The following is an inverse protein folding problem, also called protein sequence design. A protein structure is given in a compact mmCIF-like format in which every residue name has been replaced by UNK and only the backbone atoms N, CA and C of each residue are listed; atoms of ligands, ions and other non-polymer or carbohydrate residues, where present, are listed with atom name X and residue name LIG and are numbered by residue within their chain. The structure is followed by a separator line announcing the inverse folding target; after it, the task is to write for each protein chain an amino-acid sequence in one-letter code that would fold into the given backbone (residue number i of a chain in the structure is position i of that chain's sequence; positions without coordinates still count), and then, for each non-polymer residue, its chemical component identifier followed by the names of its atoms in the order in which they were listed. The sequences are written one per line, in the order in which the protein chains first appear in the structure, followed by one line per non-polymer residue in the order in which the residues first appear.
data_IF_588511092773
#
_entry.id   IF_588511092773
#
_cell.length_a   1.000
_cell.length_b   1.000
_cell.length_c   1.000
_cell.angle_alpha   90.00
_cell.angle_beta   90.00
_cell.angle_gamma   90.00
#
_symmetry.space_group_name_H-M   'P 1'
#
loop_
_entity.id
_entity.type
_entity.pdbx_description
1 polymer ?
#
# COMPACT_ATOMS: atom_id res chain seq x y z
N UNK A 1 32.13 -24.22 -3.49
CA UNK A 1 31.09 -22.87 -3.90
C UNK A 1 30.55 -22.20 -3.02
N UNK A 2 31.37 -21.17 -2.80
CA UNK A 2 31.10 -19.86 -1.80
C UNK A 2 29.44 -19.94 -1.41
N UNK A 3 28.96 -19.78 -0.43
CA UNK A 3 27.83 -19.51 -0.04
C UNK A 3 27.46 -18.16 -0.17
N UNK A 4 27.11 -17.22 -1.47
CA UNK A 4 26.39 -16.35 -1.13
C UNK A 4 25.26 -15.73 0.14
N UNK A 5 25.29 -15.32 1.28
CA UNK A 5 24.49 -14.94 2.25
C UNK A 5 23.92 -13.98 1.07
N UNK A 6 22.23 -14.26 0.28
CA UNK A 6 21.91 -13.42 -0.22
C UNK A 6 20.24 -12.78 0.92
N UNK A 7 20.19 -12.48 1.28
CA UNK A 7 19.25 -11.59 2.02
C UNK A 7 18.01 -11.93 1.33
N UNK A 8 16.98 -12.73 1.21
CA UNK A 8 15.39 -12.63 0.04
C UNK A 8 14.81 -11.60 0.85
N UNK A 9 14.62 -11.54 1.66
CA UNK A 9 13.53 -10.45 2.44
C UNK A 9 13.65 -9.17 2.12
N UNK A 10 14.89 -8.97 2.15
CA UNK A 10 15.55 -7.03 1.46
C UNK A 10 14.19 -6.53 0.68
N UNK A 11 13.79 -7.29 -0.34
CA UNK A 11 12.51 -6.89 -1.37
C UNK A 11 11.48 -6.66 -0.72
N UNK A 12 10.95 -7.53 0.28
CA UNK A 12 9.87 -7.54 0.77
C UNK A 12 9.73 -6.19 1.64
N UNK A 13 10.99 -5.99 2.66
CA UNK A 13 10.82 -4.96 3.23
C UNK A 13 10.87 -3.31 2.78
N UNK A 14 11.48 -3.68 1.46
CA UNK A 14 11.47 -2.09 0.94
C UNK A 14 10.60 -2.10 0.34
N UNK A 15 9.74 -3.20 -0.61
CA UNK A 15 7.49 -2.51 -0.43
C UNK A 15 7.27 -1.84 0.59
N UNK A 16 7.48 -2.27 2.04
CA UNK A 16 6.86 -2.50 2.68
C UNK A 16 6.98 -0.96 3.16
N UNK A 17 8.04 -0.23 3.21
CA UNK A 17 8.30 1.10 3.64
C UNK A 17 8.49 1.93 2.33
N UNK A 18 8.22 1.21 1.09
CA UNK A 18 7.95 1.90 0.42
C UNK A 18 6.13 2.27 0.17
N UNK A 19 5.74 1.10 0.63
CA UNK A 19 3.86 1.78 0.12
C UNK A 19 3.28 1.88 1.44
N UNK A 20 3.86 1.93 2.17
CA UNK A 20 3.54 1.71 4.25
C UNK A 20 1.85 1.86 3.72
N UNK A 21 1.50 0.05 3.63
CA UNK A 21 0.03 -0.24 3.04
C UNK A 21 -1.28 0.17 4.27
N UNK A 22 -0.62 0.52 5.33
CA UNK A 22 -1.86 0.60 6.12
C UNK A 22 -2.24 2.12 6.01
N UNK A 23 -2.11 3.37 5.25
CA UNK A 23 -2.21 3.96 5.18
C UNK A 23 -2.66 4.30 3.30
N UNK A 24 -4.12 4.94 3.64
CA UNK A 24 -4.16 5.33 2.03
C UNK A 24 -3.73 5.96 0.65
N UNK A 25 -2.65 6.57 1.68
CA UNK A 25 -1.85 7.25 -0.06
C UNK A 25 -1.02 6.72 0.07
N UNK A 26 -0.72 5.47 1.26
CA UNK A 26 0.02 4.72 0.50
C UNK A 26 -0.32 3.42 -0.60
N UNK A 27 -1.42 3.00 -0.18
CA UNK A 27 -2.31 1.86 -1.20
C UNK A 27 -2.72 3.09 -2.74
N UNK A 28 -3.00 4.35 -2.76
CA UNK A 28 -2.76 5.16 -3.85
C UNK A 28 -1.44 5.24 -4.36
N UNK A 29 -0.60 4.50 -3.78
CA UNK A 29 0.62 4.76 -4.45
C UNK A 29 1.09 3.55 -5.02
N UNK A 30 0.61 2.47 -4.55
CA UNK A 30 0.44 1.02 -4.88
C UNK A 30 -0.14 0.76 -6.08
N UNK A 31 -1.10 1.25 -6.11
CA UNK A 31 -1.78 1.47 -6.88
C UNK A 31 -1.80 1.62 -8.42
N UNK A 32 -1.30 3.09 -8.56
CA UNK A 32 -0.61 3.82 -9.57
C UNK A 32 0.74 2.99 -9.91
N UNK A 33 1.53 2.44 -9.10
CA UNK A 33 2.66 1.71 -9.58
C UNK A 33 2.78 0.02 -9.89
N UNK A 34 0.94 -0.05 -9.61
CA UNK A 34 0.71 -1.41 -10.17
C UNK A 34 1.23 -2.13 -11.13
N UNK A 35 1.15 -1.54 -12.47
CA UNK A 35 1.59 -1.67 -13.70
C UNK A 35 3.56 -1.98 -13.92
N UNK A 36 4.06 -1.08 -13.12
CA UNK A 36 5.82 -1.26 -12.64
C UNK A 36 5.77 -2.18 -12.16
N UNK A 37 5.34 -2.34 -11.08
CA UNK A 37 5.70 -3.75 -9.93
C UNK A 37 5.60 -4.78 -11.07
N UNK A 38 4.21 -5.17 -11.74
CA UNK A 38 3.89 -6.39 -12.68
C UNK A 38 4.70 -6.40 -13.57
N UNK A 39 5.69 -5.38 -14.11
CA UNK A 39 6.86 -5.06 -14.93
C UNK A 39 8.12 -5.78 -14.25
N UNK A 40 7.94 -5.47 -13.17
CA UNK A 40 9.29 -5.96 -12.27
C UNK A 40 10.02 -7.42 -12.37
N UNK A 41 8.43 -7.83 -12.03
CA UNK A 41 8.02 -9.75 -11.84
C UNK A 41 9.07 -10.43 -13.28
N UNK A 42 8.90 -10.11 -14.12
CA UNK A 42 9.47 -10.44 -15.66
C UNK A 42 10.86 -10.02 -15.83
N UNK A 43 10.83 -8.56 -15.30
CA UNK A 43 12.38 -8.10 -16.25
C UNK A 43 13.31 -8.39 -14.83
N UNK A 44 13.04 -8.35 -14.04
CA UNK A 44 13.86 -8.36 -12.51
C UNK A 44 14.20 -9.55 -11.83
N UNK A 45 12.99 -10.44 -12.28
CA UNK A 45 12.51 -11.77 -11.72
C UNK A 45 12.38 -11.39 -10.24
N UNK A 46 11.28 -10.63 -9.79
CA UNK A 46 11.70 -9.85 -8.49
C UNK A 46 10.09 -11.28 -7.98
N UNK A 47 10.22 -11.83 -7.27
CA UNK A 47 9.58 -12.43 -6.11
C UNK A 47 8.55 -12.04 -5.65
N UNK A 48 9.25 -10.83 -5.20
CA UNK A 48 8.26 -10.09 -3.65
C UNK A 48 7.52 -9.37 -4.49
N UNK A 49 7.47 -9.24 -5.78
CA UNK A 49 6.51 -7.95 -6.46
C UNK A 49 5.39 -8.84 -6.62
N UNK A 50 5.44 -10.25 -6.44
CA UNK A 50 4.84 -11.13 -6.81
C UNK A 50 3.69 -11.23 -5.95
N UNK A 51 4.65 -11.41 -4.39
CA UNK A 51 3.47 -11.67 -3.23
C UNK A 51 2.75 -10.47 -2.88
N UNK A 52 3.32 -8.62 -3.17
CA UNK A 52 2.51 -7.53 -3.22
C UNK A 52 1.35 -7.74 -3.94
N UNK A 53 1.64 -7.86 -5.07
CA UNK A 53 0.15 -8.16 -6.16
C UNK A 53 -1.01 -8.92 -5.83
N UNK A 54 -0.30 -10.41 -5.01
CA UNK A 54 -1.58 -11.15 -4.47
C UNK A 54 -1.76 -10.57 -3.44
N UNK A 55 -1.20 -9.76 -2.54
CA UNK A 55 -1.46 -9.47 -1.10
C UNK A 55 -3.01 -7.99 -1.17
N UNK A 56 -2.01 -7.57 -2.99
CA UNK A 56 -3.56 -6.22 -3.72
C UNK A 56 -4.72 -6.88 -4.24
N UNK A 57 -4.33 -7.69 -4.82
CA UNK A 57 -5.48 -8.62 -4.98
C UNK A 57 -6.74 -9.00 -4.12
N UNK A 58 -5.74 -9.42 -3.33
CA UNK A 58 -7.01 -10.16 -1.78
C UNK A 58 -7.47 -8.67 -1.00
N UNK A 59 -6.52 -8.00 -1.03
CA UNK A 59 -7.36 -6.63 -0.05
C UNK A 59 -8.63 -6.09 -0.67
N UNK A 60 -8.46 -5.54 -2.40
CA UNK A 60 -9.11 -5.48 -3.06
C UNK A 60 -10.63 -5.99 -2.91
N UNK A 61 -10.59 -7.39 -2.61
CA UNK A 61 -11.36 -8.58 -3.16
C UNK A 61 -12.03 -8.88 -1.39
N UNK A 62 -10.99 -8.17 -0.31
CA UNK A 62 -11.78 -8.30 1.30
C UNK A 62 -12.07 -6.80 1.51
N UNK A 63 -11.80 -5.89 0.72
CA UNK A 63 -12.56 -4.24 1.07
C UNK A 63 -13.96 -4.23 1.10
N UNK A 64 -14.45 -4.63 0.53
CA UNK A 64 -16.23 -4.23 0.73
C UNK A 64 -16.29 -2.97 -0.53
N UNK A 65 -15.59 -3.00 -1.45
CA UNK A 65 -15.80 -2.52 -2.33
C UNK A 65 -17.49 -2.29 -3.24
N UNK A 66 -17.69 -0.87 -3.47
CA UNK A 66 -19.40 -0.91 -3.78
C UNK A 66 -18.84 -0.75 -5.50
N UNK A 67 -20.02 -1.61 -6.19
CA UNK A 67 -19.32 -1.74 -8.05
C UNK A 67 -18.82 -0.66 -8.55
N UNK A 68 -19.36 0.37 -8.39
CA UNK A 68 -18.47 2.11 -8.58
C UNK A 68 -17.38 2.13 -7.69
N UNK A 69 -16.99 1.94 -6.86
CA UNK A 69 -15.97 1.82 -6.49
C UNK A 69 -14.64 0.52 -7.01
N UNK A 70 -15.04 -0.47 -6.88
CA UNK A 70 -14.28 -1.25 -7.90
C UNK A 70 -14.23 -1.19 -9.40
N UNK A 71 -15.48 -0.48 -10.05
CA UNK A 71 -15.38 -0.27 -11.26
C UNK A 71 -13.97 1.24 -11.12
N UNK A 72 -13.87 2.27 -10.66
CA UNK A 72 -13.27 3.33 -10.94
C UNK A 72 -11.59 2.56 -10.44
N UNK A 73 -11.40 1.88 -9.37
CA UNK A 73 -10.11 1.17 -9.36
C UNK A 73 -9.55 0.33 -10.23
N UNK A 74 -10.66 -0.53 -11.01
CA UNK A 74 -10.49 -1.03 -11.97
C UNK A 74 -9.81 0.06 -13.66
N UNK A 75 -10.58 1.03 -13.94
CA UNK A 75 -9.84 1.60 -14.94
C UNK A 75 -8.47 2.43 -14.61
N UNK A 76 -8.72 2.88 -13.03
CA UNK A 76 -7.33 3.75 -12.87
C UNK A 76 -6.55 3.31 -12.64
N UNK A 77 -6.57 2.18 -12.27
CA UNK A 77 -5.19 1.35 -11.46
C UNK A 77 -5.39 0.00 -12.80
N UNK A 78 -6.26 -0.74 -13.18
CA UNK A 78 -6.07 -2.02 -14.04
C UNK A 78 -6.26 -1.71 -15.35
N UNK A 79 -6.59 0.24 -15.97
CA UNK A 79 -6.72 0.54 -17.49
C UNK A 79 -5.78 1.31 -17.85
N UNK A 80 -4.68 1.84 -16.54
CA UNK A 80 -4.10 3.71 -16.24
C UNK A 80 -4.34 4.57 -17.16
N UNK A 81 -5.64 4.46 -16.86
CA UNK A 81 -6.48 5.71 -16.61
C UNK A 81 -6.27 6.83 -15.93
N UNK A 82 -6.82 7.72 -16.38
CA UNK A 82 -6.48 8.98 -15.68
C UNK A 82 -8.38 9.51 -15.06
N UNK A 83 -8.21 10.05 -13.57
CA UNK A 83 -9.66 10.15 -13.27
C UNK A 83 -10.55 10.72 -14.46
N UNK A 84 -10.01 12.05 -14.98
CA UNK A 84 -10.37 12.57 -16.20
C UNK A 84 -11.00 11.93 -17.34
N UNK A 85 -10.17 11.11 -18.06
CA UNK A 85 -10.88 9.57 -18.76
C UNK A 85 -11.61 8.81 -18.27
N UNK A 86 -11.70 8.43 -17.02
CA UNK A 86 -12.30 7.58 -16.57
C UNK A 86 -14.12 8.66 -15.90
N UNK A 87 -14.05 9.41 -15.54
CA UNK A 87 -14.83 10.43 -16.16
C UNK A 87 -15.91 10.16 -17.07
N UNK A 88 -14.91 10.50 -18.04
CA UNK A 88 -16.02 10.38 -19.39
C UNK A 88 -16.54 8.97 -20.13
N UNK A 89 -15.66 8.18 -19.70
CA UNK A 89 -16.62 6.56 -19.59
C UNK A 89 -17.64 6.76 -18.84
N UNK A 90 -17.51 6.92 -17.39
CA UNK A 90 -18.24 6.14 -16.70
C UNK A 90 -19.64 7.71 -16.46
N UNK A 91 -19.65 8.53 -17.35
CA UNK A 91 -20.51 9.69 -17.73
C UNK A 91 -21.04 10.29 -16.36
N UNK A 92 -19.97 10.49 -15.18
CA UNK A 92 -19.89 10.65 -14.10
C UNK A 92 -19.01 12.09 -13.81
N UNK A 93 -18.88 12.71 -12.68
CA UNK A 93 -18.00 13.98 -12.48
C UNK A 93 -16.74 13.39 -12.15
N UNK A 94 -15.81 14.13 -12.77
CA UNK A 94 -14.06 13.83 -12.36
C UNK A 94 -14.21 13.75 -10.22
N UNK A 95 -15.06 14.79 -9.70
CA UNK A 95 -15.01 14.98 -8.51
C UNK A 95 -15.19 13.76 -7.61
N UNK A 96 -16.63 13.09 -8.73
CA UNK A 96 -17.46 12.49 -7.72
C UNK A 96 -16.54 10.96 -7.90
N UNK A 97 -15.56 10.87 -9.12
CA UNK A 97 -14.66 10.06 -9.39
C UNK A 97 -13.49 9.48 -8.53
N UNK A 98 -12.85 10.92 -8.02
CA UNK A 98 -11.66 11.06 -7.29
C UNK A 98 -12.36 10.90 -5.70
N UNK A 99 -13.41 11.72 -5.28
CA UNK A 99 -13.98 10.53 -3.88
C UNK A 99 -14.38 9.31 -3.59
N UNK A 100 -14.58 8.50 -4.97
CA UNK A 100 -14.87 6.94 -4.84
C UNK A 100 -13.69 6.25 -4.70
N UNK A 101 -12.84 6.86 -5.24
CA UNK A 101 -11.43 6.43 -5.50
C UNK A 101 -10.60 6.72 -4.47
N UNK A 102 -11.20 7.77 -3.84
CA UNK A 102 -10.20 7.96 -2.42
C UNK A 102 -10.85 7.14 -0.83
N UNK A 103 -12.52 6.69 -1.37
CA UNK A 103 -13.26 6.10 -0.48
C UNK A 103 -12.54 4.40 -0.38
N UNK A 104 -12.22 3.83 -1.91
CA UNK A 104 -11.67 2.89 -2.35
C UNK A 104 -10.22 2.25 -1.68
N UNK A 105 -9.90 3.58 -1.94
CA UNK A 105 -8.66 3.49 -1.41
C UNK A 105 -7.84 3.24 0.65
N UNK A 106 -9.18 3.95 1.19
CA UNK A 106 -9.22 3.74 2.39
C UNK A 106 -9.66 2.26 2.86
N UNK A 107 -11.03 2.23 2.54
CA UNK A 107 -11.47 0.30 2.57
C UNK A 107 -10.29 -0.90 2.14
N UNK A 108 -9.44 -0.13 1.25
CA UNK A 108 -8.17 -1.36 0.90
C UNK A 108 -6.88 -1.02 2.12
N UNK A 109 -6.77 -0.51 2.57
CA UNK A 109 -5.38 0.23 3.59
C UNK A 109 -6.02 -0.47 4.97
N UNK A 110 -7.71 0.27 5.05
CA UNK A 110 -8.29 -1.36 6.78
C UNK A 110 -8.48 -2.43 6.19
N UNK A 111 -8.09 -2.62 5.30
CA UNK A 111 -7.87 -4.60 5.07
C UNK A 111 -6.43 -4.90 5.54
N UNK A 112 -5.56 -4.05 4.81
CA UNK A 112 -4.05 -4.19 5.13
C UNK A 112 -3.95 -3.99 6.75
N UNK A 113 -4.39 -2.59 7.24
CA UNK A 113 -4.62 -2.34 9.18
C UNK A 113 -4.79 -3.91 9.82
N UNK A 114 -5.97 -4.49 9.21
CA UNK A 114 -6.39 -5.37 10.04
C UNK A 114 -5.17 -6.82 9.79
N UNK A 115 -4.95 -6.92 8.43
CA UNK A 115 -3.85 -8.24 8.29
C UNK A 115 -2.78 -7.69 8.77
N UNK A 116 -1.76 -6.46 9.37
CA UNK A 116 -0.98 -6.46 10.18
C UNK A 116 -1.62 -6.39 11.71
N UNK A 117 -1.64 -7.56 11.85
CA UNK A 117 -1.95 -8.29 13.16
C UNK A 117 -1.35 -7.73 14.22
N UNK A 118 -1.79 -6.58 15.07
CA UNK A 118 -1.37 -5.42 16.05
C UNK A 118 0.16 -5.56 15.98
N UNK A 119 0.86 -4.20 15.69
CA UNK A 119 1.57 -3.39 15.80
C UNK A 119 1.92 -3.67 17.57
N UNK A 120 2.52 -4.20 18.05
CA UNK A 120 3.06 -3.82 19.53
C UNK A 120 3.96 -2.40 19.62
N UNK A 121 3.58 -1.33 19.25
CA UNK A 121 3.68 -0.57 19.90
C UNK A 121 4.78 -0.08 20.86
N UNK A 122 5.95 -0.49 20.74
CA UNK A 122 6.83 -0.18 22.14
C UNK A 122 7.43 1.30 22.18
N UNK A 123 6.27 1.73 22.98
CA UNK A 123 6.59 3.06 23.72
C UNK A 123 8.01 2.79 24.53
N UNK A 124 9.03 4.03 24.40
CA UNK A 124 9.71 3.71 25.43
C UNK A 124 9.33 4.77 26.38
N UNK A 125 9.38 5.08 27.79
CA UNK A 125 9.39 6.36 28.43
C UNK A 125 10.39 6.52 29.10
N UNK A 126 10.71 7.69 28.51
CA UNK A 126 12.00 8.25 28.76
C UNK A 126 11.72 8.99 30.14
N UNK A 127 12.23 8.08 31.01
CA UNK A 127 12.36 8.57 33.02
C UNK A 127 13.01 9.36 32.49
N UNK A 128 12.21 10.47 32.76
CA UNK A 128 13.76 11.78 32.70
C UNK A 128 14.47 11.60 34.10
N UNK A 129 15.37 10.88 34.26
CA UNK A 129 16.66 11.46 35.21
C UNK A 129 16.61 12.10 35.78
N UNK A 130 16.48 13.11 36.98
CA UNK A 130 16.51 13.85 37.43
C UNK A 130 17.76 13.94 38.33
N UNK A 131 18.69 14.32 37.66
CA UNK A 131 20.01 15.15 38.02
C UNK A 131 19.70 15.81 39.16
N UNK A 132 19.73 15.52 40.46
CA UNK A 132 19.91 16.14 41.70
C UNK A 132 21.14 16.25 41.51
N UNK A 133 21.45 17.66 41.60
CA UNK A 133 23.00 18.28 41.45
C UNK A 133 23.23 17.61 43.04
N UNK A 134 24.56 17.06 42.63
CA UNK A 134 25.61 17.04 43.99
C UNK A 134 26.45 19.02 44.11
N UNK A 135 25.97 19.55 44.73
CA UNK A 135 26.76 20.37 45.32
C UNK A 135 27.89 19.64 46.21
N UNK A 136 28.96 20.16 46.25
CA UNK A 136 30.19 20.31 46.93
C UNK A 136 31.55 20.42 46.36
#
# INVERSE_FOLDING_TARGET
MGSVKIDVDKGARMYEVKYALNSADGVKKLLRDRHHISSARFQSGDYNAVDMLVDLSSAINSAGLSEVQAEVVAWISGADMTQQQTSEIMHVTRQAITKAYEVACEKIAAVYRKWEYGEVCVGYLLEDEDYEGEAA
#
